data_IF_051697793312
#
_entry.id   IF_051697793312
#
_cell.length_a   1.000
_cell.length_b   1.000
_cell.length_c   1.000
_cell.angle_alpha   90.00
_cell.angle_beta   90.00
_cell.angle_gamma   90.00
#
_symmetry.space_group_name_H-M   'P 1'
#
loop_
_entity.id
_entity.type
_entity.pdbx_description
1 polymer ?
#
# COMPACT_ATOMS: atom_id res chain seq x y z
N UNK A 1 -33.56 15.06 14.13
CA UNK A 1 -32.68 14.80 14.56
C UNK A 1 -32.69 13.24 14.66
N UNK A 2 -31.64 12.65 13.97
CA UNK A 2 -31.68 10.78 13.63
C UNK A 2 -30.93 10.65 15.23
N UNK A 3 -31.73 9.47 15.76
CA UNK A 3 -30.87 9.17 16.80
C UNK A 3 -29.92 8.21 16.91
N UNK A 4 -28.38 8.44 16.82
CA UNK A 4 -27.22 8.61 16.87
C UNK A 4 -27.05 6.77 17.65
N UNK A 5 -27.89 6.68 18.50
CA UNK A 5 -27.79 5.25 18.82
C UNK A 5 -28.40 4.06 18.14
N UNK A 6 -29.33 4.39 17.56
CA UNK A 6 -29.69 3.16 16.36
C UNK A 6 -28.80 3.04 15.47
N UNK A 7 -27.80 3.91 14.90
CA UNK A 7 -26.89 3.43 13.64
C UNK A 7 -25.60 2.81 14.04
N UNK A 8 -25.48 1.95 15.02
CA UNK A 8 -24.15 1.35 15.47
C UNK A 8 -24.77 0.06 14.57
N UNK A 9 -23.27 -0.52 14.62
CA UNK A 9 -23.16 -1.90 14.03
C UNK A 9 -22.28 -2.57 14.69
N UNK A 10 -21.96 -2.58 16.04
CA UNK A 10 -20.78 -3.68 16.89
C UNK A 10 -21.82 -4.37 17.21
N UNK A 11 -23.15 -4.36 17.29
CA UNK A 11 -23.65 -5.73 17.84
C UNK A 11 -23.68 -7.16 16.23
N UNK A 12 -23.09 -6.71 15.33
CA UNK A 12 -23.19 -8.03 14.22
C UNK A 12 -22.20 -7.54 13.48
N UNK A 13 -21.16 -6.59 13.50
CA UNK A 13 -19.96 -5.93 12.34
C UNK A 13 -18.96 -6.49 13.33
N UNK A 14 -17.88 -7.70 13.47
CA UNK A 14 -16.94 -7.40 14.22
C UNK A 14 -15.92 -7.90 12.99
N UNK A 15 -14.78 -6.87 12.38
CA UNK A 15 -14.24 -7.12 11.26
C UNK A 15 -12.94 -8.79 11.77
N UNK A 16 -12.30 -8.80 13.08
CA UNK A 16 -11.53 -9.64 13.44
C UNK A 16 -12.24 -11.02 13.86
N UNK A 17 -13.91 -11.70 13.58
CA UNK A 17 -14.61 -12.46 13.84
C UNK A 17 -14.29 -13.34 12.73
N UNK A 18 -14.36 -14.35 13.25
CA UNK A 18 -13.64 -15.87 12.53
C UNK A 18 -14.92 -16.11 11.41
N UNK A 19 -16.05 -15.79 11.61
CA UNK A 19 -17.44 -15.45 10.62
C UNK A 19 -17.04 -14.73 9.67
N UNK A 20 -16.61 -13.57 9.77
CA UNK A 20 -16.40 -12.24 8.69
C UNK A 20 -15.19 -12.38 8.21
N UNK A 21 -14.24 -13.10 8.16
CA UNK A 21 -12.94 -13.38 7.68
C UNK A 21 -13.04 -14.22 6.39
N UNK A 22 -14.23 -15.52 7.54
CA UNK A 22 -14.22 -16.86 6.03
C UNK A 22 -14.98 -16.09 5.30
N UNK A 23 -15.75 -15.73 5.59
CA UNK A 23 -17.25 -15.15 4.75
C UNK A 23 -17.88 -13.56 5.21
N UNK A 24 -17.32 -12.62 3.93
CA UNK A 24 -17.82 -11.32 4.63
C UNK A 24 -18.49 -10.32 3.63
N UNK A 25 -19.32 -11.61 2.79
CA UNK A 25 -20.06 -11.42 1.68
C UNK A 25 -21.32 -10.45 2.22
N UNK A 26 -21.89 -11.22 3.14
CA UNK A 26 -23.46 -11.43 3.92
C UNK A 26 -23.33 -10.38 4.32
N UNK A 27 -21.75 -9.85 5.62
CA UNK A 27 -22.16 -8.62 6.37
C UNK A 27 -22.10 -7.62 5.62
N UNK A 28 -21.27 -7.34 4.74
CA UNK A 28 -21.00 -6.16 3.46
C UNK A 28 -22.36 -5.67 3.20
N UNK A 29 -22.81 -6.97 2.17
CA UNK A 29 -24.40 -6.57 1.78
C UNK A 29 -25.60 -5.90 3.10
N UNK A 30 -25.31 -6.50 4.02
CA UNK A 30 -26.22 -5.91 4.98
C UNK A 30 -25.65 -4.72 5.53
N UNK A 31 -24.39 -4.21 5.53
CA UNK A 31 -24.09 -2.65 5.56
C UNK A 31 -24.50 -1.86 4.51
N UNK A 32 -24.25 -2.29 3.17
CA UNK A 32 -24.36 -1.53 2.15
C UNK A 32 -26.15 -1.07 1.96
N UNK A 33 -26.43 -2.07 2.54
CA UNK A 33 -28.05 -2.20 2.49
C UNK A 33 -28.87 -1.60 3.64
N UNK A 34 -28.42 -2.03 4.65
CA UNK A 34 -28.98 -1.32 5.74
C UNK A 34 -28.37 -0.21 6.69
N UNK A 35 -27.25 -0.41 6.96
CA UNK A 35 -26.19 0.70 7.64
C UNK A 35 -25.23 1.55 6.78
N UNK A 36 -25.85 2.01 5.48
CA UNK A 36 -24.38 2.76 4.40
C UNK A 36 -24.17 4.06 5.31
N UNK A 37 -24.02 4.33 6.22
CA UNK A 37 -23.57 5.59 7.37
C UNK A 37 -23.63 4.73 8.56
N UNK A 38 -22.66 4.42 9.22
CA UNK A 38 -22.96 3.92 10.29
C UNK A 38 -21.83 4.19 11.68
N UNK A 39 -21.96 4.18 12.92
CA UNK A 39 -21.14 3.95 13.96
C UNK A 39 -20.87 2.85 14.25
N UNK A 40 -19.23 2.64 14.18
CA UNK A 40 -18.80 1.66 15.15
C UNK A 40 -17.66 2.16 15.90
N UNK A 41 -18.25 1.81 16.92
CA UNK A 41 -17.79 2.54 18.18
C UNK A 41 -16.55 1.53 18.62
N UNK A 42 -16.43 0.81 18.41
CA UNK A 42 -15.56 0.52 18.49
C UNK A 42 -13.70 0.06 18.17
N UNK A 43 -13.74 1.73 17.16
CA UNK A 43 -12.91 2.16 16.43
C UNK A 43 -13.19 3.31 16.55
N UNK A 44 -14.35 3.73 17.60
CA UNK A 44 -14.11 5.26 17.69
C UNK A 44 -14.59 5.79 16.08
N UNK A 45 -14.91 5.43 14.95
CA UNK A 45 -15.52 6.14 13.62
C UNK A 45 -16.53 5.77 13.49
N UNK A 46 -16.52 6.41 12.03
CA UNK A 46 -18.15 6.30 11.21
C UNK A 46 -17.89 4.94 10.11
N UNK A 47 -18.16 3.92 9.65
CA UNK A 47 -17.95 3.03 8.65
C UNK A 47 -19.54 3.55 7.85
N UNK A 48 -18.50 3.96 6.70
CA UNK A 48 -18.94 4.09 4.91
C UNK A 48 -19.52 3.51 4.10
N UNK A 49 -20.13 3.36 3.96
CA UNK A 49 -20.46 1.73 2.69
C UNK A 49 -21.17 2.41 1.18
N UNK A 50 -21.07 1.67 0.52
CA UNK A 50 -21.70 1.64 -0.69
C UNK A 50 -20.83 3.52 -1.96
N UNK A 51 -20.86 2.86 -3.15
CA UNK A 51 -19.85 3.48 -4.02
C UNK A 51 -20.29 5.09 -3.82
N UNK A 52 -21.83 5.27 -3.78
CA UNK A 52 -21.74 6.64 -3.85
C UNK A 52 -21.57 7.44 -2.94
N UNK A 53 -21.64 6.97 -1.75
CA UNK A 53 -21.13 7.83 -0.55
C UNK A 53 -19.47 7.69 0.12
N UNK A 54 -19.21 6.41 -0.14
CA UNK A 54 -17.65 6.77 -0.43
C UNK A 54 -17.17 7.78 -1.15
N UNK A 55 -17.76 7.68 -2.32
CA UNK A 55 -17.23 8.93 -3.90
C UNK A 55 -17.79 10.19 -2.74
N UNK A 56 -18.67 10.84 -2.72
CA UNK A 56 -18.92 11.92 -2.01
C UNK A 56 -18.09 12.19 -0.90
N UNK A 57 -18.10 11.01 0.06
CA UNK A 57 -16.82 11.09 1.02
C UNK A 57 -15.48 12.13 0.56
N UNK A 58 -14.97 10.85 -0.47
CA UNK A 58 -13.76 11.40 -0.35
C UNK A 58 -13.47 12.73 -1.29
N UNK A 59 -14.53 13.35 -2.21
CA UNK A 59 -14.62 14.59 -2.68
C UNK A 59 -14.73 15.73 -2.03
N UNK A 60 -15.14 15.83 -0.41
CA UNK A 60 -15.70 16.47 0.31
C UNK A 60 -14.39 16.90 0.66
N UNK A 61 -14.25 18.40 0.92
CA UNK A 61 -13.55 19.20 0.88
C UNK A 61 -13.31 19.55 2.82
N UNK A 62 -14.53 19.19 3.46
CA UNK A 62 -14.40 19.01 5.36
C UNK A 62 -14.01 17.92 5.74
N UNK A 63 -13.64 16.60 4.92
CA UNK A 63 -12.72 15.38 5.29
C UNK A 63 -11.53 15.86 4.96
N UNK A 64 -10.71 15.13 5.98
CA UNK A 64 -9.13 15.49 5.57
C UNK A 64 -8.59 13.74 6.15
N UNK A 65 -7.63 13.56 5.49
CA UNK A 65 -6.51 12.32 5.75
C UNK A 65 -5.55 13.06 6.46
N UNK A 66 -5.81 14.28 6.92
CA UNK A 66 -4.50 14.76 8.24
C UNK A 66 -4.83 14.29 9.47
N UNK A 67 -4.26 12.86 10.01
CA UNK A 67 -4.13 12.26 11.35
C UNK A 67 -4.16 13.04 12.41
N UNK A 68 -3.39 14.06 12.28
CA UNK A 68 -3.54 15.17 13.65
C UNK A 68 -4.61 16.12 13.98
N UNK A 69 -5.53 16.25 12.83
CA UNK A 69 -7.05 16.70 13.05
C UNK A 69 -7.78 15.90 13.93
N UNK A 70 -7.35 14.88 13.75
CA UNK A 70 -8.58 13.76 14.50
C UNK A 70 -8.29 13.98 16.16
N UNK A 71 -9.79 13.90 16.76
CA UNK A 71 -9.79 14.55 17.74
C UNK A 71 -8.97 13.64 19.42
N UNK A 72 -8.75 12.34 18.68
CA UNK A 72 -7.78 11.58 19.41
C UNK A 72 -7.35 10.62 18.83
N UNK A 73 -6.22 12.05 17.81
CA UNK A 73 -5.08 11.55 17.39
C UNK A 73 -4.17 11.80 18.72
N UNK A 74 -2.66 10.94 19.49
CA UNK A 74 -2.02 10.95 20.02
C UNK A 74 -1.27 12.40 19.95
N UNK A 75 -0.59 12.83 21.06
CA UNK A 75 -0.07 14.11 21.06
C UNK A 75 0.85 13.77 19.82
N UNK A 76 1.23 14.63 18.98
CA UNK A 76 2.57 15.05 17.87
C UNK A 76 3.17 14.58 18.60
N UNK A 77 4.23 14.33 17.92
CA UNK A 77 5.91 13.69 18.48
C UNK A 77 6.73 14.98 17.45
N UNK A 78 7.61 14.97 18.46
CA UNK A 78 8.72 16.08 17.31
C UNK A 78 9.25 14.83 16.41
N UNK A 79 9.94 15.43 15.63
CA UNK A 79 10.64 14.56 14.72
C UNK A 79 11.84 13.47 14.95
N UNK A 80 12.83 14.03 16.05
CA UNK A 80 13.80 13.82 16.65
C UNK A 80 13.05 12.84 17.55
N UNK A 81 11.77 12.17 18.04
CA UNK A 81 11.26 11.62 19.20
C UNK A 81 10.67 10.44 18.30
N UNK A 82 10.46 10.79 16.98
CA UNK A 82 9.68 9.60 15.71
C UNK A 82 10.65 8.28 15.83
N UNK A 83 10.37 7.42 15.80
CA UNK A 83 10.75 5.91 15.19
C UNK A 83 11.09 6.03 13.78
N UNK A 84 11.67 4.74 13.14
CA UNK A 84 12.04 5.19 11.68
C UNK A 84 10.62 4.73 11.16
N UNK A 85 9.40 4.09 11.41
CA UNK A 85 8.60 3.88 10.83
C UNK A 85 7.81 5.15 10.95
N UNK A 86 7.25 5.88 12.01
CA UNK A 86 6.54 7.17 12.49
C UNK A 86 7.35 8.20 10.98
N UNK A 87 8.70 8.64 11.16
CA UNK A 87 8.95 9.59 10.25
C UNK A 87 8.78 9.02 8.58
N UNK A 88 8.69 7.85 8.92
CA UNK A 88 8.54 7.27 7.26
C UNK A 88 6.77 7.86 6.75
N UNK A 89 5.75 6.76 7.49
CA UNK A 89 4.56 7.80 7.95
C UNK A 89 4.34 8.95 7.76
N UNK A 90 5.19 9.92 8.76
CA UNK A 90 4.81 11.32 8.96
C UNK A 90 5.16 12.26 7.16
N UNK A 91 5.95 11.66 6.56
CA UNK A 91 6.43 11.84 5.05
C UNK A 91 5.44 11.75 3.77
N UNK A 92 4.48 10.30 4.27
CA UNK A 92 3.88 9.48 3.23
C UNK A 92 2.64 10.11 2.59
N UNK A 93 2.47 10.09 1.66
CA UNK A 93 1.29 10.51 0.19
C UNK A 93 -0.13 10.64 0.82
N UNK A 94 -0.35 9.66 1.41
CA UNK A 94 -1.77 8.95 2.31
C UNK A 94 -2.18 10.09 3.20
N UNK A 95 -1.39 9.95 4.07
CA UNK A 95 -0.85 11.40 5.24
C UNK A 95 -1.19 12.68 4.98
N UNK A 96 -0.92 13.60 3.85
CA UNK A 96 -0.10 14.52 4.65
C UNK A 96 -1.41 15.96 4.13
N UNK A 97 -0.99 16.54 4.45
CA UNK A 97 -2.29 17.76 4.03
C UNK A 97 -2.32 17.80 2.31
N UNK A 98 -3.52 18.77 2.32
CA UNK A 98 -3.73 18.79 1.11
C UNK A 98 -2.52 19.69 -0.21
N UNK A 99 -2.07 20.51 0.80
CA UNK A 99 -0.85 21.55 0.20
C UNK A 99 0.47 20.39 -0.27
N UNK A 100 1.14 19.83 0.68
CA UNK A 100 2.36 19.19 0.48
C UNK A 100 1.99 17.84 -0.20
N UNK A 101 0.75 17.24 0.13
CA UNK A 101 -0.09 15.89 -1.38
C UNK A 101 0.56 16.95 -2.35
N UNK A 102 -0.56 17.76 -2.61
CA UNK A 102 0.06 18.10 -4.11
C UNK A 102 1.05 18.47 -4.89
N UNK A 103 1.78 19.19 -3.67
CA UNK A 103 3.42 19.34 -3.91
C UNK A 103 4.29 18.08 -4.67
N UNK A 104 4.05 17.16 -3.64
CA UNK A 104 4.68 15.45 -4.05
C UNK A 104 4.03 15.24 -4.88
N UNK A 105 3.14 15.19 -4.99
CA UNK A 105 2.36 14.27 -6.34
C UNK A 105 2.71 14.97 -7.48
N UNK A 106 2.81 15.94 -7.65
CA UNK A 106 3.25 17.40 -9.22
C UNK A 106 5.30 16.71 -9.01
N UNK A 107 5.79 16.56 -8.37
CA UNK A 107 7.28 16.28 -8.07
C UNK A 107 7.18 14.78 -8.53
N UNK A 108 6.68 14.06 -8.11
CA UNK A 108 6.46 12.40 -8.32
C UNK A 108 5.92 11.89 -9.77
N UNK A 109 5.03 12.79 -10.20
CA UNK A 109 4.29 12.17 -11.72
C UNK A 109 5.45 11.89 -12.62
N UNK A 110 5.99 12.64 -13.08
CA UNK A 110 7.12 12.47 -14.21
C UNK A 110 7.77 10.97 -13.86
N UNK A 111 8.07 10.46 -12.98
CA UNK A 111 8.57 9.03 -12.43
C UNK A 111 7.88 7.84 -12.79
N UNK A 112 6.49 8.13 -13.32
CA UNK A 112 5.08 7.26 -13.44
C UNK A 112 4.89 7.69 -15.18
N UNK A 113 5.81 8.11 -15.89
CA UNK A 113 5.92 8.18 -17.09
C UNK A 113 5.40 6.82 -17.97
N UNK A 114 4.71 7.09 -19.07
CA UNK A 114 4.65 5.66 -19.93
C UNK A 114 5.41 5.37 -20.64
N UNK A 115 6.68 5.92 -20.51
CA UNK A 115 8.12 5.56 -20.83
C UNK A 115 8.67 4.44 -20.02
N UNK A 116 8.93 4.79 -18.66
CA UNK A 116 9.03 4.50 -17.34
C UNK A 116 8.54 3.31 -17.00
N UNK A 117 6.93 3.06 -17.41
CA UNK A 117 6.18 1.96 -17.22
C UNK A 117 6.47 1.14 -18.19
N UNK A 118 6.50 1.29 -19.81
CA UNK A 118 6.88 0.33 -20.54
C UNK A 118 8.32 -0.47 -20.46
N UNK A 119 9.26 0.41 -20.25
CA UNK A 119 10.17 -0.51 -19.26
C UNK A 119 10.15 -1.46 -18.05
N UNK A 120 9.21 -1.18 -17.59
CA UNK A 120 8.61 -1.83 -16.30
C UNK A 120 8.34 -3.18 -16.79
N UNK A 121 7.39 -3.15 -17.95
CA UNK A 121 6.67 -4.26 -18.31
C UNK A 121 7.49 -5.42 -19.00
N UNK A 122 9.11 -4.51 -19.70
CA UNK A 122 10.07 -5.75 -20.17
C UNK A 122 10.80 -6.47 -18.68
N UNK A 123 10.59 -5.95 -17.55
CA UNK A 123 11.60 -6.32 -16.59
C UNK A 123 10.47 -6.85 -15.81
N UNK A 124 9.24 -6.90 -15.40
CA UNK A 124 8.05 -7.27 -15.05
C UNK A 124 8.03 -8.94 -15.94
N UNK A 125 7.85 -9.02 -16.86
CA UNK A 125 7.53 -10.24 -17.87
C UNK A 125 8.64 -10.87 -17.15
N UNK A 126 9.80 -10.59 -17.44
CA UNK A 126 10.71 -11.34 -16.79
C UNK A 126 11.53 -12.14 -16.00
N UNK A 127 10.69 -11.17 -14.66
CA UNK A 127 10.72 -11.37 -13.18
C UNK A 127 9.93 -12.15 -13.41
N UNK A 128 8.63 -12.20 -13.54
CA UNK A 128 7.47 -13.62 -14.10
C UNK A 128 8.01 -14.45 -14.30
N UNK A 129 8.55 -14.65 -15.21
CA UNK A 129 9.53 -15.83 -16.07
C UNK A 129 10.36 -16.70 -15.35
N UNK A 130 11.27 -15.93 -14.53
CA UNK A 130 12.33 -16.37 -13.78
C UNK A 130 11.73 -17.01 -12.91
N UNK A 131 10.55 -16.30 -11.92
CA UNK A 131 9.70 -17.12 -10.85
C UNK A 131 9.16 -18.34 -10.80
N UNK A 132 8.75 -18.62 -12.51
CA UNK A 132 7.98 -19.60 -12.91
C UNK A 132 8.59 -20.99 -13.09
N UNK A 133 10.27 -20.53 -13.76
CA UNK A 133 11.56 -21.15 -13.91
C UNK A 133 11.78 -21.51 -12.51
N UNK A 134 11.99 -20.82 -11.66
CA UNK A 134 12.52 -21.25 -10.20
C UNK A 134 11.39 -22.72 -9.68
N UNK A 135 10.29 -21.87 -9.62
CA UNK A 135 8.87 -23.14 -8.74
C UNK A 135 9.05 -24.11 -9.39
N UNK A 136 9.42 -24.26 -10.81
CA UNK A 136 9.61 -25.67 -12.03
C UNK A 136 8.33 -26.04 -12.62
N UNK A 137 8.19 -27.45 -11.93
CA UNK A 137 6.72 -28.01 -12.56
C UNK A 137 6.34 -29.08 -11.23
N UNK A 138 6.35 -28.29 -10.51
CA UNK A 138 5.50 -29.10 -9.02
C UNK A 138 4.39 -29.62 -9.37
N UNK A 139 3.86 -30.59 -8.93
CA UNK A 139 2.54 -31.50 -9.07
C UNK A 139 1.14 -30.55 -8.34
N UNK A 140 1.61 -29.52 -7.70
CA UNK A 140 1.03 -29.15 -6.87
C UNK A 140 2.00 -27.67 -6.03
N UNK A 141 1.38 -26.22 -6.22
CA UNK A 141 2.03 -25.16 -5.94
C UNK A 141 1.35 -24.52 -5.00
N UNK A 142 1.13 -23.45 -3.96
CA UNK A 142 0.79 -22.41 -3.47
C UNK A 142 0.92 -21.22 -4.67
N UNK A 143 -0.21 -20.57 -5.17
CA UNK A 143 -0.05 -19.61 -5.99
C UNK A 143 -0.09 -17.98 -5.15
N UNK A 144 -0.91 -18.03 -4.06
CA UNK A 144 -1.02 -16.90 -3.33
C UNK A 144 0.86 -16.89 -2.12
N UNK A 145 1.36 -17.70 -1.63
CA UNK A 145 2.36 -16.74 -1.28
C UNK A 145 3.70 -17.33 -1.72
N UNK A 146 3.49 -18.32 -3.30
CA UNK A 146 4.74 -18.21 -3.78
C UNK A 146 4.81 -17.86 -5.22
N UNK A 147 3.56 -16.76 -5.93
CA UNK A 147 3.71 -15.88 -6.68
C UNK A 147 2.94 -14.68 -7.01
N UNK A 148 1.98 -14.55 -5.80
CA UNK A 148 0.89 -13.65 -5.62
C UNK A 148 1.44 -12.17 -4.77
N UNK A 149 2.06 -13.12 -3.59
CA UNK A 149 2.81 -12.40 -2.89
C UNK A 149 4.38 -11.52 -3.21
N UNK A 150 5.00 -12.82 -3.82
CA UNK A 150 6.20 -12.18 -4.09
C UNK A 150 6.31 -11.26 -5.38
N UNK A 151 5.74 -11.16 -6.53
CA UNK A 151 6.15 -10.53 -7.68
C UNK A 151 5.90 -9.38 -7.77
N UNK A 152 4.58 -8.62 -7.08
CA UNK A 152 4.53 -7.12 -6.64
C UNK A 152 5.16 -6.51 -5.94
N UNK A 153 5.80 -7.14 -5.27
CA UNK A 153 7.41 -6.41 -4.13
C UNK A 153 8.25 -6.74 -5.18
N UNK A 154 8.41 -7.31 -5.59
CA UNK A 154 9.75 -7.70 -6.67
C UNK A 154 9.66 -6.84 -7.90
N UNK A 155 8.49 -7.01 -8.34
CA UNK A 155 8.45 -5.49 -9.14
C UNK A 155 8.52 -4.26 -9.22
N UNK A 156 8.07 -3.15 -7.60
CA UNK A 156 8.45 -1.98 -7.27
C UNK A 156 9.86 -2.59 -6.92
N UNK A 157 10.54 -3.01 -6.27
CA UNK A 157 12.01 -3.32 -6.31
C UNK A 157 12.58 -3.09 -7.40
N UNK A 158 12.27 -3.91 -8.31
CA UNK A 158 12.80 -3.62 -9.67
C UNK A 158 12.36 -2.48 -10.08
N UNK A 159 11.40 -1.56 -9.82
CA UNK A 159 11.04 -0.32 -10.36
C UNK A 159 11.93 0.71 -10.08
N UNK A 160 12.30 0.45 -8.64
CA UNK A 160 13.10 1.14 -7.93
C UNK A 160 14.94 1.35 -8.21
N UNK A 161 15.29 -0.21 -8.59
CA UNK A 161 16.80 -0.64 -8.94
C UNK A 161 17.47 -1.03 -7.20
N UNK A 162 16.46 -1.51 -6.93
CA UNK A 162 16.95 -2.39 -5.87
C UNK A 162 17.70 -3.68 -6.35
N UNK A 163 19.42 -3.78 -6.16
CA UNK A 163 19.30 -5.05 -6.03
C UNK A 163 19.04 -6.37 -5.82
N UNK A 164 19.51 -7.51 -7.01
CA UNK A 164 18.75 -8.75 -6.02
C UNK A 164 18.78 -9.38 -5.14
N UNK A 165 20.28 -9.12 -4.59
CA UNK A 165 20.47 -9.75 -3.66
C UNK A 165 20.24 -8.70 -2.37
N UNK A 166 19.40 -8.05 -2.84
CA UNK A 166 18.96 -6.50 -1.44
C UNK A 166 17.80 -6.99 -1.17
N UNK A 167 16.93 -7.78 -2.25
CA UNK A 167 15.50 -8.02 -1.65
C UNK A 167 14.86 -8.29 -0.82
N UNK A 168 15.32 -9.33 0.11
CA UNK A 168 15.33 -9.68 1.53
C UNK A 168 15.01 -8.57 2.56
N UNK A 169 16.03 -7.71 2.24
CA UNK A 169 15.36 -6.23 3.38
C UNK A 169 14.75 -5.29 2.69
N UNK A 170 14.78 -5.16 1.13
CA UNK A 170 13.18 -4.49 0.67
C UNK A 170 12.14 -4.95 0.90
N UNK A 171 12.09 -6.68 1.05
CA UNK A 171 10.65 -7.00 1.53
C UNK A 171 10.16 -7.19 2.58
N UNK A 172 11.50 -6.79 3.55
CA UNK A 172 11.27 -6.55 5.27
C UNK A 172 10.61 -5.22 5.43
N UNK A 173 11.45 -4.19 4.19
CA UNK A 173 10.35 -3.13 4.23
C UNK A 173 9.35 -3.04 4.08
N UNK A 174 8.77 -3.32 3.15
CA UNK A 174 7.46 -3.66 2.48
C UNK A 174 6.70 -4.10 3.58
N UNK A 175 6.80 -5.04 3.98
CA UNK A 175 6.11 -6.08 5.24
C UNK A 175 5.89 -4.70 6.14
N UNK A 176 6.89 -3.89 6.80
CA UNK A 176 6.57 -3.13 7.67
C UNK A 176 5.92 -2.13 7.66
N UNK A 177 6.01 -1.23 6.02
CA UNK A 177 5.45 -0.10 5.38
C UNK A 177 3.78 -1.07 5.57
N UNK A 178 3.31 -2.09 5.28
CA UNK A 178 2.00 -2.62 5.11
C UNK A 178 1.16 -3.20 6.57
N UNK A 179 1.86 -3.84 7.11
CA UNK A 179 1.47 -4.32 8.60
C UNK A 179 1.67 -3.02 9.97
N UNK A 180 2.39 -2.27 9.67
CA UNK A 180 2.86 -1.40 10.87
C UNK A 180 1.80 -0.07 10.62
N UNK A 181 1.20 -0.13 9.83
CA UNK A 181 -0.17 0.55 9.54
C UNK A 181 -1.28 0.23 10.34
N UNK A 182 -1.66 -1.48 10.92
CA UNK A 182 -2.96 -1.94 10.94
C UNK A 182 -2.99 -1.87 12.26
N UNK A 183 -4.38 -0.79 12.53
CA UNK A 183 -4.30 -0.87 14.25
C UNK A 183 -4.61 -1.82 15.05
N UNK A 184 -5.08 -2.80 14.50
CA UNK A 184 -5.33 -3.93 15.28
C UNK A 184 -4.14 -4.80 15.52
N UNK A 185 -3.22 -4.38 15.67
CA UNK A 185 -1.79 -5.29 16.09
C UNK A 185 -1.35 -4.56 17.80
N UNK A 186 -0.99 -5.83 18.50
CA UNK A 186 -0.51 -5.62 19.57
C UNK A 186 0.49 -4.94 19.79
N UNK A 187 1.10 -4.28 20.57
CA UNK A 187 2.37 -3.67 20.75
C UNK A 187 4.07 -4.73 20.09
N UNK A 188 3.59 -5.65 20.57
CA UNK A 188 4.83 -6.60 20.46
C UNK A 188 4.67 -7.22 18.64
N UNK A 189 3.39 -7.40 18.85
CA UNK A 189 2.95 -7.46 16.55
C UNK A 189 3.26 -6.37 15.70
N UNK A 190 3.16 -5.32 16.60
CA UNK A 190 3.49 -4.13 15.68
C UNK A 190 5.40 -3.24 15.47
N UNK A 191 5.55 -3.90 16.56
CA UNK A 191 7.39 -3.72 16.56
C UNK A 191 8.13 -4.81 15.79
N UNK A 192 7.25 -6.20 16.21
CA UNK A 192 8.28 -7.25 15.01
C UNK A 192 7.84 -6.55 13.53
N UNK A 193 6.86 -6.17 13.29
CA UNK A 193 6.14 -5.92 12.34
C UNK A 193 7.08 -4.49 11.40
N UNK A 194 7.70 -3.68 12.16
CA UNK A 194 8.37 -2.39 11.95
C UNK A 194 10.02 -2.91 11.89
N UNK A 195 9.94 -3.66 12.46
CA UNK A 195 11.78 -4.11 12.86
C UNK A 195 12.86 -4.31 11.42
N UNK A 196 12.26 -4.66 10.42
CA UNK A 196 12.95 -4.17 8.98
C UNK A 196 13.25 -2.77 8.60
N UNK A 197 12.30 -2.10 8.86
CA UNK A 197 12.30 -0.83 7.95
C UNK A 197 13.21 0.15 8.43
N UNK A 198 14.10 0.00 9.05
CA UNK A 198 15.32 0.87 9.86
C UNK A 198 16.60 0.44 8.35
N UNK A 199 16.59 -0.76 8.50
CA UNK A 199 17.18 -1.72 7.46
C UNK A 199 17.01 -0.96 5.97
N UNK A 200 15.86 -1.20 5.88
CA UNK A 200 14.85 -0.47 4.47
C UNK A 200 15.57 0.85 4.36
N UNK A 201 15.08 1.25 4.78
CA UNK A 201 15.66 3.45 4.96
C UNK A 201 17.00 3.44 4.54
N UNK A 202 17.74 2.75 5.01
CA UNK A 202 19.42 2.66 4.74
C UNK A 202 19.79 2.41 3.81
N UNK A 203 19.42 1.21 2.98
CA UNK A 203 19.33 0.73 1.78
C UNK A 203 18.66 1.67 0.64
N UNK A 204 17.64 2.18 0.86
CA UNK A 204 17.21 3.24 0.04
C UNK A 204 17.64 4.58 0.18
N UNK A 205 18.53 5.10 0.80
CA UNK A 205 19.39 6.27 1.19
C UNK A 205 20.42 6.03 0.59
N UNK A 206 21.18 4.83 0.65
CA UNK A 206 22.46 4.59 -0.04
C UNK A 206 22.12 4.40 -1.10
N UNK A 207 20.82 3.99 -2.40
CA UNK A 207 20.59 3.70 -3.54
C UNK A 207 20.81 5.33 -4.29
N UNK A 208 19.81 6.02 -2.64
CA UNK A 208 19.33 7.23 -3.51
C UNK A 208 21.21 7.93 -3.95
N UNK A 209 22.26 7.92 -2.93
CA UNK A 209 22.99 8.89 -2.79
C UNK A 209 23.95 8.11 -3.95
N UNK A 210 24.08 7.01 -4.31
CA UNK A 210 24.39 6.40 -5.62
C UNK A 210 23.94 6.94 -6.99
N UNK A 211 22.67 6.78 -6.69
CA UNK A 211 21.89 7.57 -8.24
C UNK A 211 22.24 9.10 -8.35
N UNK A 212 22.70 9.71 -7.55
CA UNK A 212 22.79 11.29 -7.12
C UNK A 212 24.43 11.62 -7.67
N UNK A 213 24.96 10.82 -7.56
CA UNK A 213 26.29 10.53 -7.98
C UNK A 213 26.66 9.56 -9.57
N UNK A 214 25.71 8.90 -10.09
CA UNK A 214 25.34 8.01 -11.45
C UNK A 214 24.13 8.21 -11.66
N UNK A 215 23.77 8.88 -12.07
CA UNK A 215 21.86 9.35 -12.67
C UNK A 215 22.14 8.52 -13.57
N UNK A 216 21.09 7.72 -14.14
CA UNK A 216 20.64 6.96 -14.88
C UNK A 216 18.89 7.04 -15.49
N UNK A 217 18.46 6.89 -16.94
CA UNK A 217 17.09 6.99 -17.21
C UNK A 217 16.21 6.12 -16.57
N UNK A 218 15.90 6.01 -15.31
CA UNK A 218 15.23 5.30 -14.52
C UNK A 218 14.30 6.10 -13.17
N UNK A 219 13.02 5.23 -12.60
CA UNK A 219 12.04 5.71 -11.77
C UNK A 219 13.05 6.77 -10.87
N UNK A 220 14.55 6.02 -10.04
CA UNK A 220 14.77 7.15 -8.65
C UNK A 220 15.68 8.20 -9.39
N UNK A 221 16.08 7.90 -10.65
CA UNK A 221 16.81 9.17 -10.87
C UNK A 221 15.82 10.02 -11.31
N UNK A 222 14.77 9.81 -12.16
CA UNK A 222 13.41 11.02 -12.36
C UNK A 222 13.24 11.66 -10.96
N UNK A 223 12.79 10.87 -9.48
CA UNK A 223 13.04 11.42 -8.75
C UNK A 223 13.87 12.62 -8.42
N UNK A 224 14.80 11.99 -7.86
CA UNK A 224 16.06 12.74 -7.87
C UNK A 224 16.11 13.78 -8.80
N UNK A 225 15.62 13.57 -9.53
CA UNK A 225 15.78 15.20 -10.27
C UNK A 225 14.67 16.27 -10.69
N UNK A 226 13.74 15.76 -10.06
CA UNK A 226 12.01 16.16 -10.63
C UNK A 226 12.41 17.81 -9.32
N UNK A 227 11.82 18.72 -10.09
CA UNK A 227 11.61 19.82 -9.40
C UNK A 227 11.03 20.83 -10.24
N UNK A 228 10.05 21.75 -9.22
CA UNK A 228 8.81 22.36 -9.69
C UNK A 228 9.28 23.23 -8.55
N UNK A 229 9.04 24.53 -9.55
CA UNK A 229 9.26 25.92 -8.66
C UNK A 229 10.31 26.33 -7.69
N UNK A 230 11.73 25.54 -8.19
CA UNK A 230 13.14 25.46 -7.03
C UNK A 230 12.58 24.17 -6.15
N UNK A 231 11.70 23.80 -5.57
CA UNK A 231 11.54 22.72 -5.31
C UNK A 231 11.94 21.26 -5.65
N UNK A 232 12.77 20.90 -4.43
CA UNK A 232 13.19 19.26 -5.06
C UNK A 232 12.22 18.24 -3.74
N UNK A 233 12.41 16.70 -3.96
CA UNK A 233 12.25 16.19 -2.99
C UNK A 233 13.18 15.95 -2.15
N UNK A 234 13.15 15.73 -1.05
CA UNK A 234 14.41 15.78 0.44
C UNK A 234 14.13 13.82 0.40
N UNK A 235 15.45 13.18 1.01
CA UNK A 235 15.78 11.62 0.86
C UNK A 235 14.10 10.74 1.84
N UNK A 236 13.82 12.15 3.00
CA UNK A 236 12.86 11.44 3.16
C UNK A 236 11.73 11.29 2.77
N UNK A 237 11.39 12.21 1.74
CA UNK A 237 9.91 12.43 0.92
C UNK A 237 10.26 11.20 -0.14
N UNK A 238 11.78 11.25 -0.61
CA UNK A 238 11.66 9.90 -1.43
C UNK A 238 11.53 8.61 -0.73
N UNK A 239 11.51 8.32 0.30
CA UNK A 239 11.85 7.12 0.97
C UNK A 239 10.56 7.08 1.04
N UNK A 240 9.61 7.82 1.69
CA UNK A 240 8.33 7.98 1.76
C UNK A 240 7.34 7.74 0.35
N UNK A 241 7.83 8.53 -0.57
CA UNK A 241 6.84 7.75 -1.83
C UNK A 241 7.37 6.48 -2.28
N UNK A 242 8.27 5.90 -2.19
CA UNK A 242 8.92 4.73 -2.26
C UNK A 242 8.01 3.86 -1.05
N UNK A 243 7.72 4.00 0.18
CA UNK A 243 7.17 3.31 1.15
C UNK A 243 5.21 3.55 0.33
N UNK A 244 5.17 4.46 0.19
CA UNK A 244 3.30 4.61 -0.11
C UNK A 244 3.19 3.26 -1.83
N UNK A 245 4.33 3.65 -2.46
CA UNK A 245 4.08 2.67 -3.65
C UNK A 245 3.85 1.34 -3.40
N UNK A 246 5.18 1.10 -2.16
CA UNK A 246 5.21 -0.28 -1.48
C UNK A 246 3.72 -0.58 -1.17
N UNK A 247 3.31 -0.25 -0.17
CA UNK A 247 1.96 -0.06 0.60
C UNK A 247 0.64 -0.51 -0.58
N UNK A 248 1.18 0.27 -1.34
CA UNK A 248 -0.55 0.67 -2.65
C UNK A 248 -0.27 -0.55 -3.69
N UNK A 249 0.93 -1.09 -4.03
CA UNK A 249 0.85 -2.20 -5.31
C UNK A 249 1.39 -3.27 -4.65
N UNK A 250 2.04 -4.29 -2.69
CA UNK A 250 2.38 -5.12 -2.77
C UNK A 250 1.08 -5.82 -2.82
N UNK A 251 0.39 -5.55 -1.85
CA UNK A 251 -0.79 -6.77 -0.87
C UNK A 251 -1.74 -6.58 -2.05
N UNK A 252 -2.10 -5.18 -2.37
CA UNK A 252 -3.78 -5.03 -3.85
C UNK A 252 -3.69 -6.18 -4.77
N UNK A 253 -1.78 -5.75 -5.24
CA UNK A 253 -1.48 -6.63 -6.60
C UNK A 253 -1.93 -7.85 -6.56
N UNK A 254 -1.10 -8.38 -5.22
CA UNK A 254 -1.09 -10.04 -4.48
C UNK A 254 -2.27 -10.59 -4.28
N UNK A 255 -3.70 -9.69 -3.70
CA UNK A 255 -4.82 -9.94 -3.46
C UNK A 255 -5.40 -10.16 -4.79
N UNK A 256 -5.36 -8.97 -5.56
CA UNK A 256 -6.19 -8.96 -6.69
C UNK A 256 -5.88 -10.62 -7.67
N UNK A 257 -4.51 -10.52 -7.55
CA UNK A 257 -4.07 -11.40 -8.73
C UNK A 257 -4.35 -13.04 -8.42
N UNK A 258 -4.70 -13.44 -6.44
CA UNK A 258 -5.23 -14.57 -5.89
C UNK A 258 -6.50 -14.57 -6.37
N UNK A 259 -7.08 -13.68 -6.15
CA UNK A 259 -8.60 -13.61 -6.87
C UNK A 259 -9.23 -13.59 -8.16
N UNK A 260 -8.28 -12.88 -9.29
CA UNK A 260 -8.50 -13.56 -10.34
C UNK A 260 -8.22 -14.88 -10.81
N UNK A 261 -7.29 -15.20 -10.17
CA UNK A 261 -6.96 -16.74 -10.65
C UNK A 261 -7.76 -18.13 -10.11
N UNK A 262 -8.26 -17.61 -8.57
CA UNK A 262 -9.60 -18.18 -8.16
C UNK A 262 -10.90 -18.21 -9.30
N UNK A 263 -11.12 -16.54 -9.54
CA UNK A 263 -12.37 -16.82 -10.54
C UNK A 263 -12.05 -17.68 -11.71
N UNK A 264 -11.44 -17.35 -12.32
CA UNK A 264 -11.23 -17.89 -13.96
C UNK A 264 -11.08 -19.61 -13.94
N UNK A 265 -10.49 -19.85 -12.69
CA UNK A 265 -10.52 -21.52 -12.21
C UNK A 265 -11.77 -21.93 -11.95
N UNK A 266 -12.56 -21.13 -11.64
CA UNK A 266 -14.45 -21.22 -11.05
C UNK A 266 -15.10 -20.81 -12.34
N UNK A 267 -14.45 -20.40 -13.62
CA UNK A 267 -15.40 -20.10 -14.72
C UNK A 267 -14.64 -20.82 -16.14
N UNK A 268 -14.22 -22.02 -15.91
CA UNK A 268 -13.54 -22.86 -17.44
C UNK A 268 -13.97 -22.20 -18.77
N UNK A 269 -15.07 -22.15 -18.99
CA UNK A 269 -15.28 -21.10 -19.88
C UNK A 269 -14.65 -19.96 -20.54
N UNK A 270 -14.52 -18.65 -19.67
CA UNK A 270 -14.00 -17.94 -19.56
C UNK A 270 -12.65 -18.13 -19.27
N UNK A 271 -11.75 -18.81 -18.87
CA UNK A 271 -10.49 -19.43 -18.70
C UNK A 271 -10.07 -20.14 -20.20
N UNK A 272 -10.75 -20.28 -21.07
CA UNK A 272 -10.79 -20.98 -22.44
C UNK A 272 -10.99 -20.04 -23.60
N UNK A 273 -11.81 -19.07 -23.24
CA UNK A 273 -11.52 -17.99 -23.87
C UNK A 273 -10.47 -16.59 -24.21
N UNK A 274 -9.94 -17.07 -22.42
CA UNK A 274 -8.88 -15.91 -22.33
C UNK A 274 -7.37 -16.73 -23.38
N UNK A 275 -7.45 -18.28 -23.15
CA UNK A 275 -6.36 -18.70 -24.13
C UNK A 275 -6.39 -18.45 -25.30
N UNK A 276 -6.99 -17.85 -25.86
CA UNK A 276 -7.15 -17.88 -27.10
C UNK A 276 -6.27 -16.62 -27.91
#
# INVERSE_FOLDING_TARGET
MINTDELTVDHFFDPSSKNFIDDPKPTIEKLVKEYPIARFNAWSAWLVTGNKNITDCLLDRRLSTDFNLWEHAPPKKELEDMDAFEKLMNNNLFFLNRSNHLRLRKLALPAFSPRIMEQMKVRFTKLVKERFDEIGKPERFNFATEIAEIIPTQAIASLVGIPRDKFPIFDSLAYGVVRGINPMLTPEERADAIAGVPAGLDLLNELIDEKRKNPSDDFLSTLITAEEDGEKLSNWEMCALIGAVLGAGSDTAGDWQSYLIRALLSHPDQLAELKK
#
